data_IF_468268074135
#
_entry.id   IF_468268074135
#
_cell.length_a   1.000
_cell.length_b   1.000
_cell.length_c   1.000
_cell.angle_alpha   90.00
_cell.angle_beta   90.00
_cell.angle_gamma   90.00
#
_symmetry.space_group_name_H-M   'P 1'
#
loop_
_entity.id
_entity.type
_entity.pdbx_description
1 polymer ?
#
# COMPACT_ATOMS: atom_id res chain seq x y z
N UNK A 1 2.25 -30.31 -44.53
CA UNK A 1 1.96 -29.22 -44.50
C UNK A 1 1.14 -29.50 -43.09
N UNK A 2 1.05 -28.65 -42.24
CA UNK A 2 0.33 -28.14 -40.69
C UNK A 2 0.71 -26.80 -40.50
N UNK A 3 -0.37 -25.79 -40.38
CA UNK A 3 -0.07 -24.70 -40.44
C UNK A 3 -0.32 -24.40 -38.56
N UNK A 4 1.15 -24.08 -37.82
CA UNK A 4 0.83 -23.42 -36.64
C UNK A 4 0.27 -22.14 -36.34
N UNK A 5 -1.25 -22.12 -35.87
CA UNK A 5 -1.53 -21.10 -35.07
C UNK A 5 -0.81 -21.02 -33.98
N UNK A 6 -0.44 -19.60 -34.01
CA UNK A 6 -0.26 -19.50 -32.60
C UNK A 6 -0.73 -17.56 -32.26
N UNK A 7 -1.44 -17.88 -31.03
CA UNK A 7 -2.67 -17.11 -30.80
C UNK A 7 -1.74 -16.05 -30.37
N UNK A 8 -2.27 -14.59 -31.12
CA UNK A 8 -1.56 -13.61 -31.10
C UNK A 8 -2.54 -12.65 -29.52
N UNK A 9 -1.74 -12.67 -28.72
CA UNK A 9 -1.67 -11.50 -27.43
C UNK A 9 -1.39 -10.60 -28.15
N UNK A 10 -2.89 -9.38 -28.33
CA UNK A 10 -2.33 -8.19 -28.41
C UNK A 10 -2.54 -7.66 -27.00
N UNK A 11 -1.23 -7.33 -26.11
CA UNK A 11 -1.43 -6.50 -25.30
C UNK A 11 -2.01 -5.24 -25.08
N UNK A 12 -2.95 -5.19 -25.00
CA UNK A 12 -3.85 -3.39 -24.78
C UNK A 12 -3.31 -2.63 -23.59
N UNK A 13 -1.86 -1.85 -24.36
CA UNK A 13 -1.05 -0.92 -23.41
C UNK A 13 -2.48 0.30 -23.31
N UNK A 14 -2.64 0.55 -21.50
CA UNK A 14 -3.58 2.10 -21.17
C UNK A 14 -2.47 2.94 -21.22
N UNK A 15 -2.27 3.35 -22.41
CA UNK A 15 -1.75 5.14 -22.06
C UNK A 15 -2.61 5.79 -21.53
N UNK A 16 -2.10 6.04 -20.45
CA UNK A 16 -2.81 7.27 -19.44
C UNK A 16 -2.61 8.55 -20.07
N UNK A 17 -4.05 8.76 -20.72
CA UNK A 17 -4.15 10.20 -21.41
C UNK A 17 -4.26 11.12 -20.57
N UNK A 18 -3.43 11.69 -19.60
CA UNK A 18 -3.85 12.19 -18.35
C UNK A 18 -4.76 14.08 -19.96
N UNK A 19 -5.43 14.42 -19.90
CA UNK A 19 -6.05 15.61 -19.67
C UNK A 19 -6.41 16.54 -18.51
N UNK A 20 -5.21 17.45 -18.35
CA UNK A 20 -5.47 18.84 -17.64
C UNK A 20 -6.14 19.76 -18.14
N UNK A 21 -7.82 19.98 -17.48
CA UNK A 21 -8.52 21.30 -17.71
C UNK A 21 -8.32 22.13 -16.49
N UNK A 22 -7.76 22.87 -16.92
CA UNK A 22 -8.00 23.69 -15.42
C UNK A 22 -9.18 24.46 -15.10
N UNK A 23 -9.73 23.72 -13.96
CA UNK A 23 -11.13 23.75 -13.64
C UNK A 23 -11.47 25.37 -13.00
N UNK A 24 -10.54 25.87 -12.24
CA UNK A 24 -10.42 27.40 -11.96
C UNK A 24 -9.49 27.97 -11.63
N UNK A 25 -8.98 29.59 -12.17
CA UNK A 25 -7.99 30.31 -12.03
C UNK A 25 -8.39 30.68 -10.22
N UNK A 26 -7.64 30.33 -9.71
CA UNK A 26 -7.53 31.08 -8.03
C UNK A 26 -6.49 31.76 -7.65
N UNK A 27 -6.83 33.16 -7.52
CA UNK A 27 -6.02 34.47 -6.45
C UNK A 27 -5.89 33.77 -5.40
N UNK A 28 -4.92 33.85 -5.18
CA UNK A 28 -4.12 33.19 -3.68
C UNK A 28 -4.06 34.64 -2.27
N UNK A 29 -4.13 36.13 -3.06
CA UNK A 29 -4.34 37.27 -2.43
C UNK A 29 -5.99 38.00 -2.26
N UNK A 30 -6.58 36.63 -2.78
CA UNK A 30 -8.13 37.20 -2.33
C UNK A 30 -8.85 36.37 -1.30
N UNK A 31 -8.23 35.71 -0.02
CA UNK A 31 -8.67 35.11 0.95
C UNK A 31 -9.77 35.85 1.71
N UNK A 32 -11.22 35.74 1.90
CA UNK A 32 -11.64 36.92 2.31
C UNK A 32 -11.53 37.33 3.54
N UNK A 33 -11.31 38.28 4.15
CA UNK A 33 -11.62 38.30 5.59
C UNK A 33 -12.45 38.03 6.57
N UNK A 34 -13.33 37.40 5.80
CA UNK A 34 -14.69 37.01 6.53
C UNK A 34 -15.41 36.18 5.37
N UNK A 35 -15.69 35.21 5.60
CA UNK A 35 -16.41 34.41 4.74
C UNK A 35 -17.88 34.36 5.50
N UNK A 36 -18.78 34.17 4.54
CA UNK A 36 -19.99 33.95 4.42
C UNK A 36 -19.66 32.42 3.90
N UNK A 37 -20.43 31.19 4.55
CA UNK A 37 -20.06 30.47 4.12
C UNK A 37 -20.74 30.07 2.81
N UNK A 38 -20.00 30.19 1.77
CA UNK A 38 -20.09 29.72 0.07
C UNK A 38 -19.01 28.49 -0.49
N UNK A 39 -19.64 27.89 -1.33
CA UNK A 39 -18.89 26.81 -1.49
C UNK A 39 -17.65 27.29 -2.20
N UNK A 40 -17.15 28.54 -2.01
CA UNK A 40 -15.95 28.72 -3.35
C UNK A 40 -14.55 29.02 -1.58
N UNK A 41 -15.44 29.15 -0.52
CA UNK A 41 -14.35 29.03 0.98
C UNK A 41 -13.68 28.12 1.06
N UNK A 42 -14.40 27.00 1.01
CA UNK A 42 -14.50 25.41 1.11
C UNK A 42 -13.07 24.79 0.23
N UNK A 43 -13.25 25.23 -1.08
CA UNK A 43 -12.63 24.70 -2.10
C UNK A 43 -11.23 25.86 -1.84
N UNK A 44 -11.12 26.76 -1.56
CA UNK A 44 -9.34 27.51 -0.99
C UNK A 44 -9.06 26.60 0.07
N UNK A 45 -9.68 26.22 0.89
CA UNK A 45 -9.34 25.73 2.05
C UNK A 45 -8.55 24.45 2.04
N UNK A 46 -9.20 23.82 1.14
CA UNK A 46 -9.28 22.44 0.42
C UNK A 46 -7.69 22.18 -0.94
N UNK A 47 -7.85 23.78 -1.23
CA UNK A 47 -6.52 23.62 -1.89
C UNK A 47 -5.26 24.05 -1.44
N UNK A 48 -5.50 24.93 -0.60
CA UNK A 48 -4.52 25.18 0.45
C UNK A 48 -3.91 23.95 1.35
N UNK A 49 -4.67 23.07 1.56
CA UNK A 49 -4.15 21.95 2.52
C UNK A 49 -3.71 20.79 1.79
N UNK A 50 -4.00 20.95 0.27
CA UNK A 50 -3.50 19.91 -0.66
C UNK A 50 -1.88 20.44 -0.82
N UNK A 51 -2.02 21.76 -1.07
CA UNK A 51 -0.67 22.20 -1.34
C UNK A 51 0.45 21.86 -0.02
N UNK A 52 -0.22 22.42 1.00
CA UNK A 52 0.81 21.99 2.27
C UNK A 52 1.22 20.35 2.41
N UNK A 53 0.25 19.66 2.08
CA UNK A 53 0.83 18.02 1.43
C UNK A 53 1.62 17.66 0.57
N UNK A 54 1.36 18.28 -0.65
CA UNK A 54 2.16 17.43 -1.64
C UNK A 54 3.28 18.33 -1.35
N UNK A 55 4.03 19.98 -0.62
CA UNK A 55 5.27 20.04 -0.47
C UNK A 55 5.59 19.00 0.79
N UNK A 56 5.11 18.39 1.27
CA UNK A 56 5.67 17.00 2.16
C UNK A 56 5.76 15.92 1.64
N UNK A 57 5.37 15.70 0.32
CA UNK A 57 5.07 14.56 -0.47
C UNK A 57 6.28 13.49 -0.56
N UNK A 58 7.28 13.60 -0.14
CA UNK A 58 8.31 13.07 -0.22
C UNK A 58 8.76 12.82 1.26
N UNK A 59 8.49 13.17 2.20
CA UNK A 59 8.84 13.19 3.38
C UNK A 59 8.08 12.93 4.30
N UNK A 60 6.74 12.24 3.88
CA UNK A 60 6.21 11.99 4.56
C UNK A 60 5.17 10.61 3.77
N UNK A 61 4.42 9.61 4.93
CA UNK A 61 3.12 8.86 4.05
C UNK A 61 2.19 9.26 4.35
N UNK A 62 0.84 9.72 3.45
CA UNK A 62 -0.44 9.80 4.15
C UNK A 62 -1.13 8.71 4.35
N UNK A 63 -1.92 8.39 5.26
CA UNK A 63 -2.60 7.21 5.54
C UNK A 63 -3.89 7.98 6.79
N UNK A 64 -4.88 8.03 5.95
CA UNK A 64 -6.44 8.52 6.99
C UNK A 64 -6.34 9.81 7.03
N UNK A 65 -5.89 10.44 5.93
CA UNK A 65 -5.45 12.24 6.60
C UNK A 65 -4.38 13.01 7.64
N UNK A 66 -3.54 11.34 7.82
CA UNK A 66 -2.59 11.82 8.97
C UNK A 66 -0.96 11.93 8.00
N UNK A 67 -0.60 12.43 8.21
CA UNK A 67 1.28 12.45 7.96
C UNK A 67 2.48 11.59 8.58
N UNK A 68 2.41 10.44 8.15
CA UNK A 68 3.72 10.11 9.19
C UNK A 68 4.75 10.11 8.33
N UNK A 69 5.94 10.44 9.24
CA UNK A 69 7.32 11.00 8.67
C UNK A 69 7.95 9.37 8.15
N UNK A 70 8.68 9.40 6.95
CA UNK A 70 9.34 8.38 6.44
C UNK A 70 10.73 8.40 6.74
N UNK A 71 11.74 9.75 6.83
CA UNK A 71 13.01 10.16 7.15
C UNK A 71 13.20 9.99 8.27
N UNK A 72 12.51 9.60 9.26
CA UNK A 72 13.07 9.39 10.87
C UNK A 72 13.09 7.60 10.58
N UNK A 73 14.02 7.21 11.20
CA UNK A 73 14.06 6.08 11.61
C UNK A 73 13.22 5.32 12.87
N UNK A 74 12.28 4.56 12.29
CA UNK A 74 11.02 3.98 12.98
C UNK A 74 11.73 3.23 14.48
N UNK A 75 11.08 3.83 15.80
CA UNK A 75 11.15 3.17 17.45
C UNK A 75 10.53 1.92 17.03
N UNK A 76 11.63 0.74 17.16
CA UNK A 76 11.22 -1.02 16.66
C UNK A 76 10.55 -0.77 18.24
N UNK A 77 9.23 -1.77 18.00
CA UNK A 77 8.42 -2.17 19.58
C UNK A 77 8.39 -3.58 19.32
N UNK A 78 7.59 -4.07 20.73
CA UNK A 78 7.31 -5.64 20.75
C UNK A 78 7.14 -6.28 19.61
N UNK A 79 7.15 -7.78 19.10
CA UNK A 79 6.32 -8.61 18.28
C UNK A 79 6.90 -7.98 16.63
N UNK A 80 7.87 -6.82 16.71
CA UNK A 80 8.23 -6.19 14.83
C UNK A 80 7.76 -5.74 14.07
N UNK A 81 7.15 -5.35 15.11
CA UNK A 81 6.05 -3.75 15.23
C UNK A 81 6.93 -2.58 14.71
N UNK A 82 6.64 -1.62 14.08
CA UNK A 82 7.40 -0.64 13.83
C UNK A 82 6.12 1.27 14.54
N UNK A 83 6.94 1.93 15.40
CA UNK A 83 6.32 2.87 15.92
C UNK A 83 6.59 4.07 15.22
N UNK A 84 5.70 4.77 14.45
CA UNK A 84 5.78 6.31 13.25
C UNK A 84 5.50 7.31 14.07
N UNK A 85 6.23 8.40 14.07
CA UNK A 85 5.55 9.66 14.50
C UNK A 85 4.99 10.79 13.66
N UNK A 86 3.98 11.12 13.68
CA UNK A 86 3.21 11.88 12.34
C UNK A 86 2.74 13.02 12.93
N UNK A 87 1.63 13.37 12.50
CA UNK A 87 0.84 14.60 12.32
C UNK A 87 -0.77 14.88 11.58
N UNK A 88 -1.84 15.06 12.55
CA UNK A 88 -3.15 15.60 11.45
C UNK A 88 -2.48 17.28 11.37
N UNK A 89 -2.71 17.71 10.00
CA UNK A 89 -3.43 19.02 10.05
C UNK A 89 -4.43 19.66 9.77
N UNK A 90 -5.29 20.54 10.00
CA UNK A 90 -6.37 21.16 9.71
C UNK A 90 -6.18 22.92 9.33
N UNK A 91 -6.46 23.20 8.15
CA UNK A 91 -6.68 24.42 7.66
C UNK A 91 -7.67 25.63 7.96
N UNK A 92 -7.87 25.83 9.72
CA UNK A 92 -9.11 26.77 10.27
C UNK A 92 -8.90 28.68 9.33
N UNK A 93 -9.72 28.86 9.03
CA UNK A 93 -10.46 30.34 8.57
C UNK A 93 -10.99 30.91 9.79
N UNK A 94 -10.52 31.40 10.33
CA UNK A 94 -10.89 32.56 11.46
C UNK A 94 -11.06 34.02 10.92
N UNK A 95 -11.39 34.66 12.06
CA UNK A 95 -12.21 36.23 10.91
C UNK A 95 -10.74 37.03 11.39
N UNK A 96 -10.18 37.38 10.13
CA UNK A 96 -8.89 37.67 9.30
C UNK A 96 -7.57 37.23 9.06
N UNK A 97 -7.97 35.83 9.93
CA UNK A 97 -6.68 34.95 10.09
C UNK A 97 -6.68 33.60 9.49
N UNK A 98 -6.00 33.14 8.50
CA UNK A 98 -5.90 31.81 8.37
C UNK A 98 -4.96 31.49 9.39
N UNK A 99 -5.26 29.96 10.17
CA UNK A 99 -4.38 29.09 11.27
C UNK A 99 -4.39 27.60 10.67
N UNK A 100 -3.39 27.35 11.10
CA UNK A 100 -3.04 25.89 11.01
C UNK A 100 -3.12 25.15 11.97
N UNK A 101 -4.19 24.25 12.39
CA UNK A 101 -3.86 23.15 13.28
C UNK A 101 -3.00 22.40 13.45
N UNK A 102 -2.25 21.74 14.16
CA UNK A 102 -1.12 20.66 13.89
C UNK A 102 -1.21 19.78 15.29
N UNK A 103 -1.79 18.42 15.10
CA UNK A 103 -1.74 17.55 16.43
C UNK A 103 -0.64 16.50 15.81
N UNK A 104 0.32 16.24 16.64
CA UNK A 104 1.37 15.14 16.58
C UNK A 104 0.01 13.69 16.80
N UNK A 105 0.73 12.63 16.14
CA UNK A 105 0.04 11.54 16.43
C UNK A 105 1.39 10.49 16.15
N UNK A 106 0.84 9.12 17.33
CA UNK A 106 2.07 8.14 16.97
C UNK A 106 1.14 6.96 17.09
N UNK A 107 1.98 5.98 15.64
CA UNK A 107 1.01 4.70 15.66
C UNK A 107 1.99 3.77 14.90
N UNK A 108 1.44 2.44 15.28
CA UNK A 108 1.89 1.47 15.01
C UNK A 108 1.57 1.02 13.50
N UNK A 109 3.60 0.82 13.04
CA UNK A 109 3.13 0.57 11.36
C UNK A 109 3.95 -1.21 11.11
N UNK A 110 3.78 -1.74 10.07
CA UNK A 110 4.36 -2.81 9.63
C UNK A 110 5.97 -2.58 9.26
N UNK A 111 6.97 -3.20 9.48
CA UNK A 111 8.03 -3.13 9.02
C UNK A 111 8.03 -3.24 7.39
N UNK A 112 8.95 -2.80 7.02
CA UNK A 112 9.52 -3.24 5.44
C UNK A 112 10.50 -4.25 5.80
N UNK A 113 10.24 -5.53 5.75
CA UNK A 113 11.03 -6.61 6.00
C UNK A 113 10.00 -7.93 4.69
N UNK A 114 10.63 -8.47 5.01
CA UNK A 114 10.33 -9.76 3.91
C UNK A 114 9.02 -10.20 4.78
N UNK A 115 7.66 -11.10 4.29
CA UNK A 115 6.82 -11.58 5.39
C UNK A 115 7.36 -12.69 6.08
N UNK A 116 8.08 -13.50 5.11
CA UNK A 116 8.88 -15.13 6.25
C UNK A 116 9.50 -14.34 7.48
N UNK A 117 10.02 -13.32 7.26
CA UNK A 117 11.17 -12.21 8.54
C UNK A 117 9.98 -12.38 9.23
N UNK A 118 8.59 -11.50 9.01
CA UNK A 118 8.16 -11.00 9.82
C UNK A 118 7.01 -11.93 10.39
N UNK A 119 7.01 -13.36 10.22
CA UNK A 119 6.19 -14.76 10.33
C UNK A 119 6.98 -14.87 11.71
N UNK A 120 8.40 -15.03 11.29
CA UNK A 120 9.07 -15.85 12.28
C UNK A 120 9.58 -14.73 13.65
N UNK A 121 9.45 -13.23 13.26
CA UNK A 121 9.19 -12.74 14.76
C UNK A 121 8.44 -13.05 15.79
N UNK A 122 6.72 -13.23 14.44
CA UNK A 122 5.27 -13.14 15.70
C UNK A 122 5.58 -14.88 16.04
N UNK A 123 6.37 -15.85 15.54
CA UNK A 123 6.62 -16.94 16.12
C UNK A 123 7.89 -17.37 17.08
N UNK A 124 8.65 -16.56 16.86
CA UNK A 124 9.50 -16.43 17.83
C UNK A 124 10.80 -17.60 17.37
N UNK A 125 10.36 -18.15 16.25
CA UNK A 125 11.81 -19.08 15.94
C UNK A 125 11.70 -19.38 14.40
N UNK A 126 12.42 -19.50 13.34
CA UNK A 126 12.65 -20.20 12.33
C UNK A 126 12.01 -21.34 11.75
N UNK A 127 10.44 -21.44 12.17
CA UNK A 127 10.26 -23.14 11.74
C UNK A 127 8.85 -22.46 11.12
N UNK A 128 7.43 -23.74 10.39
CA UNK A 128 6.75 -23.30 10.20
C UNK A 128 5.69 -23.65 11.38
N UNK A 129 4.64 -22.27 11.48
CA UNK A 129 3.84 -22.22 12.30
C UNK A 129 2.61 -23.31 12.48
N UNK A 130 2.51 -23.55 14.10
CA UNK A 130 1.68 -24.96 14.02
C UNK A 130 -0.08 -23.75 13.73
N UNK A 131 -0.60 -24.73 14.15
CA UNK A 131 -2.47 -24.13 13.77
C UNK A 131 -2.54 -23.66 14.30
N UNK A 132 -2.33 -23.12 15.84
CA UNK A 132 -2.89 -22.20 16.60
C UNK A 132 -1.95 -20.69 16.21
N UNK A 133 -1.02 -20.76 15.85
CA UNK A 133 0.03 -19.90 15.17
C UNK A 133 -0.66 -19.23 14.07
N UNK A 134 -1.19 -20.13 12.52
CA UNK A 134 -1.68 -20.15 11.86
C UNK A 134 -2.77 -18.83 12.36
N UNK A 135 -3.52 -19.52 13.09
CA UNK A 135 -4.94 -18.35 13.24
C UNK A 135 -4.39 -16.88 13.89
N UNK A 136 -3.40 -17.26 14.49
CA UNK A 136 -2.94 -15.86 15.14
C UNK A 136 -2.86 -14.97 14.31
N UNK A 137 -2.14 -15.42 13.03
CA UNK A 137 -0.91 -14.95 12.09
C UNK A 137 -2.52 -14.42 10.89
N UNK A 138 -3.29 -15.22 10.21
CA UNK A 138 -4.43 -14.85 9.62
C UNK A 138 -5.17 -13.38 10.29
N UNK A 139 -5.15 -13.27 11.82
CA UNK A 139 -6.09 -12.30 12.70
C UNK A 139 -4.98 -10.99 12.22
N UNK A 140 -3.83 -11.03 11.99
CA UNK A 140 -2.67 -10.29 12.45
C UNK A 140 -2.54 -9.46 10.42
N UNK A 141 -2.33 -10.52 9.84
CA UNK A 141 -2.12 -10.03 8.93
C UNK A 141 -3.63 -9.88 7.94
N UNK A 142 -4.78 -10.18 8.24
CA UNK A 142 -5.66 -9.65 7.81
C UNK A 142 -5.83 -8.58 7.60
N UNK A 143 -6.40 -8.22 5.53
CA UNK A 143 -5.94 -6.83 4.90
C UNK A 143 -4.98 -6.38 5.15
N UNK A 144 -3.57 -7.18 5.36
CA UNK A 144 -2.40 -6.27 4.91
C UNK A 144 -1.93 -6.48 3.51
N UNK A 145 -1.60 -5.27 3.29
CA UNK A 145 -0.83 -5.56 1.87
C UNK A 145 0.42 -5.73 1.47
N UNK A 146 0.98 -6.71 1.02
CA UNK A 146 2.58 -7.34 0.73
C UNK A 146 2.53 -7.35 -1.11
N UNK A 147 4.07 -6.43 -0.90
CA UNK A 147 4.57 -5.95 -2.18
C UNK A 147 5.20 -7.46 -3.14
N UNK A 148 4.77 -7.61 -4.20
CA UNK A 148 6.12 -8.57 -4.75
C UNK A 148 6.93 -8.02 -5.38
N UNK A 149 8.50 -9.05 -5.23
CA UNK A 149 9.55 -8.23 -5.53
C UNK A 149 10.17 -9.65 -6.84
N UNK A 150 9.13 -9.83 -7.10
CA UNK A 150 9.87 -11.47 -8.45
C UNK A 150 9.82 -10.82 -9.87
N UNK A 151 8.94 -9.61 -9.95
CA UNK A 151 9.66 -8.84 -11.28
C UNK A 151 10.08 -7.43 -10.95
N UNK A 152 10.25 -6.58 -12.25
CA UNK A 152 10.64 -5.42 -12.70
C UNK A 152 9.10 -4.56 -11.81
N UNK A 153 8.08 -5.22 -11.83
CA UNK A 153 6.40 -4.44 -11.34
C UNK A 153 6.81 -5.01 -10.13
N UNK A 154 6.35 -3.57 -9.25
CA UNK A 154 5.85 -3.88 -7.74
C UNK A 154 4.50 -3.98 -7.59
N UNK A 155 3.77 -4.74 -7.90
CA UNK A 155 2.25 -5.55 -7.46
C UNK A 155 2.12 -5.44 -6.07
N UNK A 156 1.32 -4.52 -5.49
CA UNK A 156 0.61 -5.09 -4.30
C UNK A 156 -0.58 -5.84 -3.98
N UNK A 157 -0.72 -6.78 -3.28
CA UNK A 157 -1.97 -7.41 -2.99
C UNK A 157 -2.16 -7.34 -1.65
N UNK A 158 -3.41 -8.42 -1.63
CA UNK A 158 -4.16 -7.98 0.14
C UNK A 158 -4.05 -9.24 0.29
N UNK A 159 -3.72 -9.32 1.30
CA UNK A 159 -3.50 -11.08 2.45
C UNK A 159 -5.01 -11.13 2.58
N UNK A 160 -5.73 -12.53 2.13
CA UNK A 160 -7.07 -13.18 2.79
C UNK A 160 -7.03 -14.11 3.45
N UNK A 161 -5.68 -15.29 3.18
CA UNK A 161 -5.50 -16.12 4.38
C UNK A 161 -4.13 -17.36 3.77
N UNK A 162 -4.16 -17.56 5.00
CA UNK A 162 -3.28 -18.60 4.79
C UNK A 162 -3.33 -19.80 3.88
N UNK A 163 -3.12 -20.58 2.99
CA UNK A 163 -3.37 -22.13 2.35
C UNK A 163 -2.53 -22.83 3.10
N UNK A 164 -3.28 -24.10 3.62
CA UNK A 164 -2.47 -25.09 4.35
C UNK A 164 -1.96 -25.99 3.11
N UNK A 165 -2.07 -26.04 2.05
CA UNK A 165 -1.27 -26.72 1.20
C UNK A 165 0.28 -26.04 1.06
N UNK A 166 1.51 -26.64 0.59
CA UNK A 166 2.53 -26.27 0.23
C UNK A 166 3.12 -26.42 -1.16
N UNK A 167 3.72 -25.54 -1.46
CA UNK A 167 3.63 -24.82 -3.31
C UNK A 167 3.90 -26.00 -3.97
N UNK A 168 3.97 -27.27 -3.34
CA UNK A 168 4.00 -28.33 -4.64
C UNK A 168 2.93 -29.05 -4.54
N UNK A 169 2.23 -28.95 -3.53
CA UNK A 169 0.40 -29.67 -3.59
C UNK A 169 -0.20 -28.45 -4.07
N UNK A 170 -0.15 -27.26 -4.67
CA UNK A 170 -1.04 -26.81 -5.51
C UNK A 170 -0.69 -26.15 -6.96
N UNK A 171 -1.84 -27.16 -7.43
CA UNK A 171 -1.52 -27.39 -8.77
C UNK A 171 -2.05 -26.07 -9.35
N UNK A 172 -1.71 -25.50 -10.62
CA UNK A 172 -2.34 -24.12 -10.99
C UNK A 172 -3.49 -24.88 -12.56
N UNK A 173 -3.82 -24.05 -13.12
CA UNK A 173 -4.79 -24.46 -14.49
C UNK A 173 -4.09 -25.31 -15.39
N UNK A 174 -2.92 -24.57 -15.68
CA UNK A 174 -2.14 -25.82 -16.68
C UNK A 174 -1.76 -27.24 -16.16
N UNK A 175 -2.48 -27.01 -14.98
CA UNK A 175 -1.42 -28.71 -14.29
C UNK A 175 -0.32 -28.68 -13.83
N UNK A 176 0.63 -27.70 -13.79
CA UNK A 176 1.76 -27.17 -13.20
C UNK A 176 1.18 -27.16 -11.68
N UNK A 177 2.57 -27.71 -10.71
CA UNK A 177 2.59 -27.34 -9.40
C UNK A 177 2.87 -25.81 -8.98
N UNK A 178 2.59 -25.21 -8.15
CA UNK A 178 3.30 -24.00 -7.94
C UNK A 178 4.66 -23.65 -8.18
N UNK A 179 5.54 -24.55 -7.42
CA UNK A 179 7.17 -24.74 -7.68
C UNK A 179 7.54 -24.67 -9.26
N UNK A 180 6.53 -25.95 -10.21
CA UNK A 180 7.02 -25.67 -11.57
C UNK A 180 6.56 -24.53 -12.34
N UNK A 181 5.50 -23.83 -11.78
CA UNK A 181 5.46 -22.68 -12.67
C UNK A 181 6.09 -21.52 -12.38
N UNK A 182 6.52 -21.42 -11.32
CA UNK A 182 7.69 -20.34 -10.71
C UNK A 182 8.94 -20.53 -11.59
N UNK A 183 9.36 -21.72 -11.41
CA UNK A 183 10.61 -22.47 -12.16
C UNK A 183 10.49 -22.19 -13.96
N UNK A 184 9.47 -22.50 -14.69
CA UNK A 184 9.09 -22.64 -16.21
C UNK A 184 9.08 -21.35 -16.24
N UNK A 185 7.60 -20.22 -15.27
CA UNK A 185 7.54 -18.88 -16.23
C UNK A 185 8.16 -18.03 -15.93
N UNK A 186 8.60 -17.93 -14.71
CA UNK A 186 9.54 -16.90 -14.38
C UNK A 186 11.22 -17.64 -14.20
N UNK A 187 11.73 -18.33 -14.26
CA UNK A 187 12.80 -18.84 -14.15
C UNK A 187 13.50 -18.04 -12.24
N UNK A 188 12.62 -18.31 -11.81
CA UNK A 188 12.17 -18.60 -10.16
C UNK A 188 12.82 -19.87 -9.66
N UNK A 189 13.78 -20.51 -8.83
CA UNK A 189 13.84 -21.21 -8.02
C UNK A 189 12.98 -20.74 -6.07
N UNK A 190 12.37 -21.44 -5.99
CA UNK A 190 11.39 -21.13 -4.75
C UNK A 190 12.50 -21.94 -3.18
N UNK A 191 13.04 -21.07 -2.66
CA UNK A 191 14.18 -21.47 -1.13
C UNK A 191 13.44 -22.26 -0.12
N UNK A 192 11.97 -21.96 0.05
CA UNK A 192 10.88 -22.60 0.93
C UNK A 192 9.89 -22.83 0.55
N UNK A 193 10.09 -23.75 -0.20
CA UNK A 193 9.21 -24.85 -0.38
C UNK A 193 8.28 -26.06 0.96
N UNK A 194 8.66 -25.77 1.96
CA UNK A 194 8.16 -26.47 2.73
C UNK A 194 6.98 -25.33 3.90
N UNK A 195 6.87 -24.15 3.47
CA UNK A 195 6.24 -23.22 4.04
C UNK A 195 5.19 -23.17 3.22
N UNK A 196 3.72 -22.71 3.77
CA UNK A 196 2.32 -22.91 3.06
C UNK A 196 2.30 -21.51 2.63
N UNK A 197 1.49 -21.43 1.38
CA UNK A 197 1.35 -20.53 0.72
C UNK A 197 0.08 -19.41 1.46
N UNK A 198 0.52 -18.27 1.18
CA UNK A 198 -0.51 -17.13 1.13
C UNK A 198 -2.16 -16.82 -0.20
N UNK A 199 -2.86 -17.04 0.10
CA UNK A 199 -4.16 -16.24 -0.87
C UNK A 199 -4.43 -15.06 -0.68
N UNK A 200 -3.97 -14.43 -2.01
CA UNK A 200 -3.98 -13.38 -1.97
C UNK A 200 -5.14 -12.36 -2.99
N UNK A 201 -5.63 -11.51 -3.29
CA UNK A 201 -6.57 -11.01 -4.07
C UNK A 201 -5.67 -9.73 -4.89
N UNK A 202 -6.07 -8.94 -5.46
CA UNK A 202 -5.81 -7.85 -6.39
C UNK A 202 -6.66 -6.57 -5.29
N UNK A 203 -6.11 -5.75 -4.49
CA UNK A 203 -7.03 -4.83 -3.48
C UNK A 203 -7.70 -4.15 -4.61
N UNK A 204 -9.31 -4.13 -3.59
CA UNK A 204 -10.52 -3.08 -4.57
C UNK A 204 -10.52 -1.97 -4.53
N UNK A 205 -9.34 -1.28 -5.68
CA UNK A 205 -8.87 0.02 -6.04
C UNK A 205 -9.04 0.96 -4.64
N UNK A 206 -8.12 0.99 -4.12
CA UNK A 206 -7.61 2.30 -3.39
C UNK A 206 -6.74 3.09 -4.13
N UNK A 207 -7.79 3.92 -4.44
CA UNK A 207 -7.39 5.21 -5.81
C UNK A 207 -6.05 5.56 -5.27
N UNK A 208 -4.84 5.32 -5.67
CA UNK A 208 -3.53 5.92 -5.00
C UNK A 208 -3.69 7.11 -5.77
N UNK A 209 -4.56 8.27 -4.87
CA UNK A 209 -3.81 9.60 -5.53
C UNK A 209 -2.37 9.76 -4.94
N UNK A 210 -1.84 9.69 -6.36
CA UNK A 210 -0.22 10.31 -6.17
C UNK A 210 0.26 12.12 -6.55
#
# INVERSE_FOLDING_TARGET
MASNHQPNFIRQERILVSSAIPSATLDLFALPRRPAPTNSSSQRVRILETLLKKSLQDQVEVVNNTCYFLNEPPKKLAGGFEERLGFTQALNLSSGRSTLNIQTKLTTFYPDIALLDFIHIQIGSKRIPNENEFKKLNRILKNCLVVTRQSNWKQAYEIDQFDQRRPTEITIESGETLVEYYKNAKNITLNQTNYPCIQVYLPSIIQITN
#
